data_IF_490389045786
#
_entry.id   IF_490389045786
#
_cell.length_a   1.000
_cell.length_b   1.000
_cell.length_c   1.000
_cell.angle_alpha   90.00
_cell.angle_beta   90.00
_cell.angle_gamma   90.00
#
_symmetry.space_group_name_H-M   'P 1'
#
loop_
_entity.id
_entity.type
_entity.pdbx_description
1 polymer ?
#
# COMPACT_ATOMS: atom_id res chain seq x y z
N UNK A 1 5.09 -17.70 -36.52
CA UNK A 1 5.64 -17.40 -35.05
C UNK A 1 6.88 -16.37 -35.05
N UNK A 2 6.22 -15.41 -34.78
CA UNK A 2 7.18 -14.07 -34.66
C UNK A 2 8.35 -14.19 -33.71
N UNK A 3 9.33 -14.00 -34.58
CA UNK A 3 10.75 -13.87 -33.44
C UNK A 3 10.63 -12.40 -32.77
N UNK A 4 10.31 -12.52 -31.73
CA UNK A 4 10.20 -11.23 -30.48
C UNK A 4 11.55 -11.82 -29.44
N UNK A 5 12.18 -11.36 -29.89
CA UNK A 5 13.50 -11.45 -29.43
C UNK A 5 12.92 -11.11 -27.72
N UNK A 6 13.21 -11.87 -26.66
CA UNK A 6 12.60 -11.36 -25.25
C UNK A 6 13.47 -10.04 -24.79
N UNK A 7 12.66 -8.85 -24.44
CA UNK A 7 13.20 -8.09 -23.98
C UNK A 7 14.09 -8.08 -22.76
N UNK A 8 15.57 -7.27 -23.01
CA UNK A 8 16.40 -7.30 -21.71
C UNK A 8 15.71 -6.96 -20.37
N UNK A 9 16.54 -7.69 -19.45
CA UNK A 9 16.19 -7.44 -18.51
C UNK A 9 16.83 -6.01 -18.20
N UNK A 10 15.65 -4.77 -16.93
CA UNK A 10 16.31 -4.16 -16.01
C UNK A 10 17.26 -4.41 -15.19
N UNK A 11 18.09 -3.38 -15.40
CA UNK A 11 19.48 -3.61 -14.53
C UNK A 11 18.95 -3.83 -12.67
N UNK A 12 18.36 -3.24 -12.20
CA UNK A 12 18.01 -3.76 -11.18
C UNK A 12 17.23 -5.25 -10.42
N UNK A 13 16.46 -5.27 -11.55
CA UNK A 13 15.96 -6.86 -11.86
C UNK A 13 16.81 -8.20 -12.12
N UNK A 14 18.07 -7.47 -12.80
CA UNK A 14 19.29 -8.60 -13.07
C UNK A 14 19.84 -8.44 -12.00
N UNK A 15 20.30 -7.69 -11.18
CA UNK A 15 20.80 -7.33 -9.96
C UNK A 15 20.25 -8.43 -9.19
N UNK A 16 18.94 -8.05 -8.73
CA UNK A 16 18.03 -8.83 -7.85
C UNK A 16 18.28 -10.70 -7.99
N UNK A 17 18.05 -11.24 -9.35
CA UNK A 17 18.21 -12.33 -9.47
C UNK A 17 19.47 -13.20 -9.29
N UNK A 18 20.39 -12.10 -9.27
CA UNK A 18 21.65 -12.39 -9.74
C UNK A 18 22.16 -12.86 -10.81
N UNK A 19 22.01 -12.30 -11.78
CA UNK A 19 21.94 -12.61 -13.59
C UNK A 19 22.85 -11.84 -13.61
N UNK A 20 22.50 -10.52 -13.55
CA UNK A 20 24.09 -9.35 -13.86
C UNK A 20 25.20 -9.73 -13.03
N UNK A 21 26.51 -9.61 -13.74
CA UNK A 21 27.78 -9.89 -13.33
C UNK A 21 27.69 -9.07 -12.68
N UNK A 22 27.64 -9.11 -11.24
CA UNK A 22 28.20 -8.36 -9.92
C UNK A 22 29.69 -8.38 -10.39
N UNK A 23 30.62 -7.29 -10.21
CA UNK A 23 31.52 -7.15 -10.31
C UNK A 23 32.63 -8.09 -8.85
N UNK A 24 32.40 -8.97 -9.51
CA UNK A 24 33.44 -10.72 -8.35
C UNK A 24 33.73 -11.40 -9.32
N UNK A 25 34.92 -11.32 -8.81
CA UNK A 25 35.84 -12.21 -8.52
C UNK A 25 37.32 -11.75 -8.02
N UNK A 26 37.62 -11.44 -6.83
CA UNK A 26 38.85 -11.25 -6.14
C UNK A 26 38.39 -10.96 -4.57
N UNK A 27 39.76 -11.06 -4.00
CA UNK A 27 39.58 -11.59 -2.28
C UNK A 27 38.48 -10.37 -1.98
N UNK A 28 37.76 -10.43 -0.69
CA UNK A 28 37.14 -9.17 0.46
C UNK A 28 37.81 -7.69 -0.14
N UNK A 29 36.83 -7.42 -1.33
CA UNK A 29 36.27 -5.53 -1.56
C UNK A 29 35.88 -5.11 -0.23
N UNK A 30 36.14 -4.40 0.34
CA UNK A 30 35.04 -3.84 1.32
C UNK A 30 33.66 -3.13 1.32
N UNK A 31 33.82 -3.08 -0.07
CA UNK A 31 31.75 -2.90 -0.76
C UNK A 31 31.71 -3.75 -1.83
N UNK A 32 30.17 -4.24 -1.83
CA UNK A 32 29.82 -4.94 -2.53
C UNK A 32 28.10 -4.55 -2.42
N UNK A 33 27.22 -5.23 -3.31
CA UNK A 33 25.55 -4.54 -3.25
C UNK A 33 24.94 -5.28 -2.72
N UNK A 34 25.20 -5.63 -1.87
CA UNK A 34 24.63 -6.29 -0.26
C UNK A 34 24.75 -5.56 1.23
N UNK A 35 26.43 -5.12 0.89
CA UNK A 35 26.59 -4.02 1.86
C UNK A 35 26.09 -2.70 1.45
N UNK A 36 25.68 -2.22 0.31
CA UNK A 36 25.39 -0.68 -0.07
C UNK A 36 23.63 -1.22 0.08
N UNK A 37 22.78 -1.87 -0.15
CA UNK A 37 21.25 -1.96 0.13
C UNK A 37 21.24 -1.97 1.79
N UNK A 38 22.03 -2.79 2.46
CA UNK A 38 21.85 -3.28 4.13
C UNK A 38 22.60 -2.09 4.55
N UNK A 39 22.62 -0.73 4.40
CA UNK A 39 23.36 0.19 5.03
C UNK A 39 21.71 1.27 4.31
N UNK A 40 21.48 1.08 3.19
CA UNK A 40 20.84 2.05 2.74
C UNK A 40 19.57 1.25 3.37
N UNK A 41 18.99 0.44 3.51
CA UNK A 41 17.72 0.06 4.61
C UNK A 41 17.79 0.16 6.18
N UNK A 42 18.94 0.57 6.69
CA UNK A 42 19.14 0.95 7.66
C UNK A 42 18.51 2.56 7.75
N UNK A 43 19.51 2.77 6.76
CA UNK A 43 19.45 4.49 6.62
C UNK A 43 17.63 4.93 6.74
N UNK A 44 17.01 3.77 5.75
CA UNK A 44 15.40 4.45 5.76
C UNK A 44 14.61 3.86 7.05
N UNK A 45 15.20 2.62 7.82
CA UNK A 45 14.30 2.56 8.78
C UNK A 45 14.37 3.62 10.22
N UNK A 46 15.43 3.91 10.05
CA UNK A 46 16.07 4.90 10.78
C UNK A 46 15.30 6.56 10.48
N UNK A 47 15.48 7.09 9.65
CA UNK A 47 15.31 8.41 8.97
C UNK A 47 14.08 8.17 8.07
N UNK A 48 13.88 7.29 7.23
CA UNK A 48 12.74 7.43 6.47
C UNK A 48 13.35 7.35 4.73
N UNK A 49 12.35 6.78 3.97
CA UNK A 49 12.81 7.04 2.58
C UNK A 49 13.28 7.82 2.05
N UNK A 50 12.84 9.50 2.03
CA UNK A 50 13.17 10.48 1.81
C UNK A 50 14.63 11.12 2.34
N UNK A 51 15.55 10.87 3.27
CA UNK A 51 16.81 10.48 3.83
C UNK A 51 17.89 9.85 2.83
N UNK A 52 17.04 8.57 1.94
CA UNK A 52 18.07 7.87 1.20
C UNK A 52 18.27 8.42 -0.10
N UNK A 53 19.52 8.71 -0.24
CA UNK A 53 20.30 9.39 -1.60
C UNK A 53 21.74 8.68 -1.88
N UNK A 54 21.93 8.66 -2.77
CA UNK A 54 23.37 7.83 -3.43
C UNK A 54 24.93 8.70 -2.31
N UNK A 55 24.08 9.55 -1.96
CA UNK A 55 25.74 10.30 -1.54
C UNK A 55 25.23 9.75 0.30
N UNK A 56 23.80 9.94 0.75
CA UNK A 56 23.67 9.87 2.19
C UNK A 56 24.38 8.12 2.44
N UNK A 57 24.14 7.21 1.38
CA UNK A 57 24.29 5.83 1.58
C UNK A 57 25.86 5.36 0.97
N UNK A 58 26.37 6.70 0.67
CA UNK A 58 27.83 6.44 0.40
C UNK A 58 28.65 7.03 1.76
N UNK A 59 28.37 8.38 2.32
CA UNK A 59 29.20 8.56 3.28
C UNK A 59 28.58 7.95 4.96
N UNK A 60 27.32 7.10 4.56
CA UNK A 60 27.40 5.68 6.30
C UNK A 60 28.44 4.82 5.53
N UNK A 61 28.65 4.56 4.32
CA UNK A 61 29.85 3.43 4.41
C UNK A 61 31.11 3.71 4.10
N UNK A 62 31.61 5.37 4.29
CA UNK A 62 32.85 5.66 4.20
C UNK A 62 33.32 5.89 3.14
N UNK A 63 32.71 6.03 1.82
CA UNK A 63 32.62 5.86 0.30
C UNK A 63 32.41 7.56 0.10
N UNK A 64 32.79 7.73 -1.60
CA UNK A 64 32.13 7.95 -2.03
C UNK A 64 30.88 8.27 -3.19
N UNK A 65 30.04 9.03 -3.59
CA UNK A 65 28.64 8.66 -4.53
C UNK A 65 29.60 7.87 -5.49
N UNK A 66 30.14 8.52 -6.07
CA UNK A 66 30.74 7.81 -7.64
C UNK A 66 31.34 6.19 -7.73
N UNK A 67 32.00 5.58 -5.94
CA UNK A 67 31.84 4.62 -6.00
C UNK A 67 30.97 3.61 -5.71
N UNK A 68 29.56 4.02 -5.24
CA UNK A 68 28.45 3.31 -4.96
C UNK A 68 27.68 2.59 -6.71
N UNK A 69 27.86 3.82 -8.01
CA UNK A 69 27.62 3.56 -9.55
C UNK A 69 28.10 2.58 -9.57
N UNK A 70 29.51 2.03 -9.32
CA UNK A 70 29.85 0.67 -10.27
C UNK A 70 29.30 -0.44 -9.59
N UNK A 71 28.34 -0.39 -8.87
CA UNK A 71 27.24 -1.19 -7.88
C UNK A 71 26.28 -1.12 -7.88
N UNK A 72 25.54 -0.40 -8.24
CA UNK A 72 24.15 0.60 -8.54
C UNK A 72 23.82 1.62 -9.30
N UNK A 73 23.35 1.17 -10.78
CA UNK A 73 24.20 2.27 -11.80
C UNK A 73 22.83 3.74 -11.50
N UNK A 74 21.32 3.49 -10.96
CA UNK A 74 20.85 4.68 -10.11
C UNK A 74 20.20 4.05 -9.16
N UNK A 75 19.87 5.77 -8.56
CA UNK A 75 18.76 5.84 -7.10
C UNK A 75 17.41 4.36 -7.22
N UNK A 76 17.20 4.38 -8.69
CA UNK A 76 16.04 3.30 -8.70
C UNK A 76 15.98 2.02 -8.77
N UNK A 77 17.46 1.85 -9.29
CA UNK A 77 17.55 0.17 -8.79
C UNK A 77 18.15 -0.10 -7.26
N UNK A 78 18.51 1.14 -6.95
CA UNK A 78 18.79 1.06 -5.23
C UNK A 78 17.57 0.58 -4.47
N UNK A 79 16.74 1.52 -4.71
CA UNK A 79 15.43 1.77 -4.41
C UNK A 79 14.25 0.18 -4.40
N UNK A 80 14.57 -0.69 -5.98
CA UNK A 80 14.08 -1.79 -6.02
C UNK A 80 15.14 -2.80 -5.18
N UNK A 81 16.28 -3.00 -5.23
CA UNK A 81 17.22 -3.80 -4.21
C UNK A 81 16.59 -3.64 -2.62
N UNK A 82 16.37 -2.38 -2.39
CA UNK A 82 16.47 -2.19 -1.16
C UNK A 82 14.65 -2.66 -0.71
N UNK A 83 13.57 -2.74 -1.79
CA UNK A 83 12.50 -3.39 -1.64
C UNK A 83 12.46 -4.54 -2.03
N UNK A 84 13.83 -5.26 -2.40
CA UNK A 84 13.78 -6.98 -2.18
C UNK A 84 14.20 -7.20 -0.85
N UNK A 85 15.40 -6.47 -0.36
CA UNK A 85 15.82 -7.25 0.77
C UNK A 85 15.14 -6.92 1.81
N UNK A 86 14.60 -5.81 2.29
CA UNK A 86 13.61 -5.56 2.87
C UNK A 86 12.01 -6.41 3.12
N UNK A 87 11.49 -7.00 1.53
CA UNK A 87 10.97 -7.94 1.48
C UNK A 87 10.64 -9.34 2.17
N UNK A 88 12.32 -9.64 1.87
CA UNK A 88 12.45 -11.35 2.57
C UNK A 88 11.75 -12.43 2.18
N UNK A 89 11.62 -13.15 2.23
CA UNK A 89 11.51 -14.32 1.59
C UNK A 89 9.86 -14.42 2.81
N UNK A 90 8.97 -14.81 2.12
CA UNK A 90 7.52 -15.30 3.02
C UNK A 90 8.08 -16.54 4.02
N UNK A 91 7.54 -16.10 5.82
CA UNK A 91 7.79 -17.28 6.84
C UNK A 91 7.49 -18.41 6.53
N UNK A 92 8.27 -19.58 6.76
CA UNK A 92 7.85 -21.42 6.30
C UNK A 92 6.71 -21.16 7.14
N UNK A 93 5.94 -21.17 8.13
CA UNK A 93 5.40 -21.61 9.17
C UNK A 93 3.90 -21.33 8.47
N UNK A 94 3.89 -20.55 7.63
CA UNK A 94 2.58 -20.22 6.68
C UNK A 94 1.83 -21.66 6.44
N UNK A 95 3.05 -22.23 5.55
CA UNK A 95 3.06 -23.56 5.09
C UNK A 95 2.40 -24.87 5.92
N UNK A 96 2.61 -24.81 7.40
CA UNK A 96 2.47 -25.28 8.60
C UNK A 96 0.76 -25.40 8.87
N UNK A 97 -0.14 -24.59 8.38
CA UNK A 97 -1.46 -23.69 8.42
C UNK A 97 -2.27 -25.00 7.64
N UNK A 98 -3.22 -24.93 8.35
CA UNK A 98 -4.59 -26.04 8.05
C UNK A 98 -5.18 -25.50 7.02
N UNK A 99 -5.76 -25.33 6.18
CA UNK A 99 -6.35 -25.21 5.03
C UNK A 99 -5.88 -23.63 4.40
N UNK A 100 -6.67 -23.15 2.85
CA UNK A 100 -5.83 -21.83 1.92
C UNK A 100 -6.36 -20.92 3.13
N UNK A 101 -7.53 -20.65 3.85
CA UNK A 101 -7.99 -19.73 4.53
C UNK A 101 -6.45 -19.25 5.61
N UNK A 102 -6.25 -20.40 6.46
CA UNK A 102 -5.58 -20.01 7.49
C UNK A 102 -3.87 -19.93 7.03
N UNK A 103 -3.48 -20.08 5.81
CA UNK A 103 -2.67 -20.39 5.44
C UNK A 103 -2.18 -18.71 4.73
N UNK A 104 -3.38 -18.18 3.97
CA UNK A 104 -3.43 -16.57 3.52
C UNK A 104 -3.12 -15.85 4.58
N UNK A 105 -4.09 -16.31 6.15
CA UNK A 105 -4.01 -15.20 7.11
C UNK A 105 -2.24 -15.34 7.63
N UNK A 106 -1.96 -16.17 7.76
CA UNK A 106 -0.13 -16.07 8.62
C UNK A 106 0.33 -15.37 7.10
N UNK A 107 0.16 -15.50 6.16
CA UNK A 107 0.83 -14.52 5.09
C UNK A 107 0.45 -13.03 5.09
N UNK A 108 -0.96 -13.21 5.37
CA UNK A 108 -1.54 -11.23 5.61
C UNK A 108 -0.85 -10.59 6.77
N UNK A 109 -0.82 -11.54 7.74
CA UNK A 109 -0.05 -11.27 9.37
C UNK A 109 1.08 -10.86 9.17
N UNK A 110 2.03 -11.97 8.12
CA UNK A 110 3.42 -11.57 7.76
C UNK A 110 3.74 -10.84 7.44
N UNK A 111 2.63 -10.27 6.37
CA UNK A 111 3.12 -8.75 5.16
C UNK A 111 2.81 -7.48 5.76
N UNK A 112 2.12 -7.91 6.64
CA UNK A 112 1.80 -6.72 7.75
C UNK A 112 2.98 -6.42 8.95
N UNK A 113 3.40 -7.24 9.18
CA UNK A 113 4.68 -7.09 9.99
C UNK A 113 5.67 -6.55 9.33
N UNK A 114 5.71 -6.71 8.35
CA UNK A 114 7.12 -6.49 7.62
C UNK A 114 6.92 -5.23 6.95
N UNK A 115 5.78 -4.63 6.56
CA UNK A 115 5.46 -3.25 6.64
C UNK A 115 5.41 -2.24 7.91
N UNK A 116 5.32 -2.97 9.36
CA UNK A 116 5.86 -2.56 10.31
C UNK A 116 6.80 -2.23 10.77
N UNK A 117 7.80 -3.20 10.49
CA UNK A 117 9.28 -3.26 10.70
C UNK A 117 9.87 -2.50 9.37
N UNK A 118 9.29 -2.23 8.28
CA UNK A 118 9.94 -1.33 7.16
C UNK A 118 8.77 -0.22 6.61
N UNK A 119 8.50 0.78 7.11
CA UNK A 119 7.42 1.47 6.73
C UNK A 119 7.61 2.18 5.61
N UNK A 120 9.12 2.50 5.32
CA UNK A 120 8.91 3.08 4.02
C UNK A 120 8.99 2.54 2.70
N UNK A 121 8.62 1.17 2.86
CA UNK A 121 8.05 0.18 1.62
C UNK A 121 7.14 0.66 1.29
N UNK A 122 6.20 1.27 1.52
CA UNK A 122 4.63 1.71 1.85
C UNK A 122 4.87 3.01 0.58
N UNK A 123 5.64 3.94 1.09
CA UNK A 123 6.23 5.01 0.37
C UNK A 123 6.63 4.97 -1.25
N UNK A 124 6.99 3.26 -1.28
CA UNK A 124 7.76 3.39 -2.75
C UNK A 124 6.53 3.21 -4.05
N UNK A 125 6.05 3.62 -4.93
CA UNK A 125 5.34 3.61 -5.94
C UNK A 125 5.32 2.27 -6.42
N UNK A 126 4.15 1.53 -6.57
CA UNK A 126 3.63 0.74 -7.79
C UNK A 126 3.65 0.73 -9.47
N UNK A 127 4.58 0.44 -9.51
CA UNK A 127 4.64 0.76 -10.78
C UNK A 127 4.77 -0.63 -12.01
N UNK A 128 4.35 -1.54 -11.62
CA UNK A 128 4.05 -2.92 -12.05
C UNK A 128 4.05 -4.30 -11.37
N UNK A 129 4.23 -5.20 -12.12
CA UNK A 129 3.67 -6.85 -10.94
C UNK A 129 5.63 -6.75 -10.56
N UNK A 130 5.13 -7.36 -9.49
CA UNK A 130 6.95 -7.07 -8.65
C UNK A 130 7.66 -8.28 -8.95
N UNK A 131 8.46 -8.52 -10.04
CA UNK A 131 9.14 -9.35 -10.58
C UNK A 131 10.63 -9.82 -10.23
N UNK A 132 10.91 -9.09 -8.52
CA UNK A 132 12.03 -9.79 -7.80
C UNK A 132 11.99 -11.06 -7.26
N UNK A 133 12.97 -11.72 -7.03
CA UNK A 133 12.95 -13.23 -6.33
C UNK A 133 12.05 -13.24 -4.73
N UNK A 134 12.39 -12.21 -4.00
CA UNK A 134 11.30 -12.33 -3.07
C UNK A 134 10.10 -12.07 -3.09
N UNK A 135 9.37 -10.74 -3.89
CA UNK A 135 7.91 -10.44 -4.14
C UNK A 135 7.40 -11.57 -4.90
N UNK A 136 8.44 -12.58 -6.10
CA UNK A 136 7.82 -13.89 -6.57
C UNK A 136 7.63 -14.74 -5.61
N UNK A 137 8.06 -14.92 -4.56
CA UNK A 137 8.16 -16.12 -3.58
C UNK A 137 7.21 -15.80 -2.81
N UNK A 138 6.16 -14.53 -2.43
CA UNK A 138 5.33 -14.09 -1.97
C UNK A 138 4.15 -14.44 -2.65
N UNK A 139 4.22 -13.98 -3.93
CA UNK A 139 3.25 -14.62 -4.72
C UNK A 139 3.00 -15.87 -5.47
N UNK A 140 4.05 -16.75 -5.05
CA UNK A 140 3.80 -17.94 -5.16
C UNK A 140 3.20 -18.98 -4.38
N UNK A 141 4.13 -18.55 -2.81
CA UNK A 141 3.55 -18.67 -1.46
C UNK A 141 1.96 -18.71 -1.69
N UNK A 142 1.66 -17.58 -1.70
CA UNK A 142 0.06 -17.27 -1.37
C UNK A 142 -0.86 -18.05 -3.41
N UNK A 143 -0.29 -18.28 -3.92
CA UNK A 143 -0.85 -19.47 -5.17
C UNK A 143 -0.72 -20.59 -4.99
N UNK A 144 0.24 -21.26 -3.73
CA UNK A 144 0.41 -22.57 -3.34
C UNK A 144 -0.59 -22.66 -2.36
N UNK A 145 -0.87 -22.11 -1.42
CA UNK A 145 -1.87 -21.83 -0.46
C UNK A 145 -3.10 -22.05 -0.65
N UNK A 146 -3.27 -22.03 -2.05
CA UNK A 146 -4.95 -22.00 -3.01
C UNK A 146 -4.35 -23.18 -3.82
N UNK A 147 -3.70 -23.68 -3.66
CA UNK A 147 -3.78 -25.11 -4.53
C UNK A 147 -5.11 -26.53 -4.71
N UNK A 148 -5.15 -26.25 -3.35
CA UNK A 148 -5.96 -27.60 -3.38
C UNK A 148 -7.53 -27.07 -3.35
N UNK A 149 -7.82 -25.50 -3.84
CA UNK A 149 -9.15 -25.38 -3.54
C UNK A 149 -9.57 -25.59 -5.50
N UNK A 150 -10.77 -25.45 -5.90
CA UNK A 150 -11.47 -25.50 -7.40
C UNK A 150 -11.28 -23.97 -8.00
N UNK A 151 -10.27 -23.09 -7.38
CA UNK A 151 -10.07 -22.23 -7.92
C UNK A 151 -9.10 -22.19 -9.31
N UNK A 152 -9.11 -21.44 -10.11
CA UNK A 152 -8.57 -21.47 -11.78
C UNK A 152 -7.25 -20.48 -11.46
N UNK A 153 -6.20 -20.49 -12.18
CA UNK A 153 -4.94 -20.33 -11.76
C UNK A 153 -5.51 -18.26 -11.61
N UNK A 154 -6.50 -17.49 -12.51
CA UNK A 154 -7.10 -16.26 -12.74
C UNK A 154 -7.20 -16.12 -11.28
N UNK A 155 -8.09 -16.88 -10.51
CA UNK A 155 -8.84 -16.60 -9.08
C UNK A 155 -7.72 -16.69 -8.13
N UNK A 156 -6.56 -17.07 -8.48
CA UNK A 156 -5.43 -17.91 -7.50
C UNK A 156 -5.21 -16.44 -7.28
N UNK A 157 -4.50 -15.91 -8.67
CA UNK A 157 -4.02 -14.49 -8.63
C UNK A 157 -4.45 -13.13 -7.86
N UNK A 158 -6.13 -13.26 -8.33
CA UNK A 158 -6.95 -12.20 -7.72
C UNK A 158 -7.16 -12.54 -6.53
N UNK A 159 -7.49 -13.39 -5.57
CA UNK A 159 -7.33 -13.77 -4.05
C UNK A 159 -5.76 -13.10 -3.65
N UNK A 160 -5.14 -13.65 -4.38
CA UNK A 160 -3.66 -13.44 -3.54
C UNK A 160 -3.06 -11.35 -4.01
N UNK A 161 -3.49 -11.21 -4.61
CA UNK A 161 -3.83 -10.00 -5.10
C UNK A 161 -4.87 -8.78 -3.94
N UNK A 162 -5.66 -9.93 -3.75
CA UNK A 162 -6.41 -8.76 -2.84
C UNK A 162 -6.59 -9.06 -1.30
N UNK A 163 -5.26 -10.34 -0.87
CA UNK A 163 -4.83 -10.57 0.43
C UNK A 163 -3.85 -9.43 0.42
N UNK A 164 -2.49 -9.51 -0.49
CA UNK A 164 -1.51 -8.34 -0.52
C UNK A 164 -2.28 -7.01 -0.69
N UNK A 165 -3.07 -6.46 -1.34
CA UNK A 165 -3.55 -5.05 -1.13
C UNK A 165 -4.17 -4.82 0.16
N UNK A 166 -4.93 -6.11 0.78
CA UNK A 166 -5.26 -5.71 2.12
C UNK A 166 -4.04 -5.37 2.75
N UNK A 167 -3.31 -6.50 3.07
CA UNK A 167 -2.14 -5.97 3.93
C UNK A 167 -0.82 -4.82 4.05
N UNK A 168 -1.12 -4.21 2.67
CA UNK A 168 -0.84 -2.98 2.32
C UNK A 168 -1.62 -1.99 2.84
N UNK A 169 -2.58 -1.84 2.63
CA UNK A 169 -3.56 -1.05 3.50
C UNK A 169 -3.72 -0.93 4.36
N UNK A 170 -3.42 -1.73 5.40
CA UNK A 170 -3.46 -2.21 7.08
C UNK A 170 -2.24 -1.39 7.22
N UNK A 171 -1.06 -1.65 6.65
CA UNK A 171 0.28 -1.59 6.77
C UNK A 171 0.27 0.14 6.74
N UNK A 172 -0.45 0.95 5.70
CA UNK A 172 -0.46 2.06 5.13
C UNK A 172 -1.13 2.76 6.43
N UNK A 173 -2.76 2.90 7.26
CA UNK A 173 -2.77 2.81 8.26
C UNK A 173 -2.23 3.22 8.95
N UNK A 174 -1.55 2.27 9.55
CA UNK A 174 -0.92 1.74 11.21
C UNK A 174 0.74 2.91 11.09
N UNK A 175 1.16 2.55 9.99
CA UNK A 175 2.74 3.01 10.08
C UNK A 175 2.15 4.78 9.63
N UNK A 176 1.16 4.90 9.32
CA UNK A 176 0.65 6.97 9.15
C UNK A 176 0.23 6.71 11.18
N UNK A 177 -0.60 6.08 11.74
CA UNK A 177 -0.55 6.22 13.14
C UNK A 177 0.70 6.70 13.92
N UNK A 178 1.67 5.66 13.67
CA UNK A 178 3.05 5.31 14.37
C UNK A 178 3.57 6.60 13.85
N UNK A 179 3.74 7.32 12.90
CA UNK A 179 4.76 8.48 12.23
C UNK A 179 3.80 9.42 12.99
N UNK A 180 2.67 9.83 12.94
CA UNK A 180 1.81 10.80 13.47
C UNK A 180 2.43 10.78 15.84
N UNK A 181 2.48 8.99 15.99
CA UNK A 181 2.82 9.39 17.33
C UNK A 181 4.07 9.75 17.49
N UNK A 182 5.02 9.79 16.99
CA UNK A 182 6.47 10.32 16.88
C UNK A 182 6.65 11.65 16.83
N UNK A 183 6.39 12.19 15.58
CA UNK A 183 6.01 13.36 15.24
C UNK A 183 5.44 14.71 16.14
N UNK A 184 4.17 14.05 17.09
CA UNK A 184 3.83 14.75 17.65
C UNK A 184 4.30 14.85 19.37
N UNK A 185 4.95 13.44 19.73
CA UNK A 185 5.10 13.10 20.79
C UNK A 185 4.41 12.48 21.72
N UNK A 186 2.76 12.19 21.22
CA UNK A 186 1.51 11.55 21.52
C UNK A 186 1.70 10.37 21.64
N UNK A 187 1.39 9.34 22.62
CA UNK A 187 0.61 8.18 22.63
C UNK A 187 -0.18 8.00 21.40
N UNK A 188 -0.24 6.18 21.48
CA UNK A 188 -1.49 5.97 20.32
C UNK A 188 -3.04 6.28 21.12
N UNK A 189 -3.07 6.20 22.07
CA UNK A 189 -4.62 6.52 23.00
C UNK A 189 -4.82 8.17 23.00
N UNK A 190 -3.69 9.33 23.12
CA UNK A 190 -4.12 9.98 22.74
C UNK A 190 -4.00 10.88 21.67
N UNK A 191 -3.45 9.80 20.39
CA UNK A 191 -4.26 10.54 18.91
C UNK A 191 -5.46 10.18 18.50
N UNK A 192 -5.20 8.74 19.19
CA UNK A 192 -7.02 8.50 18.98
C UNK A 192 -8.24 9.26 19.93
N UNK A 193 -8.16 9.75 21.07
CA UNK A 193 -8.76 10.76 21.50
C UNK A 193 -8.50 12.15 21.06
N UNK A 194 -7.26 12.83 20.66
CA UNK A 194 -7.64 13.79 19.99
C UNK A 194 -8.58 13.89 18.55
N UNK A 195 -8.29 12.98 17.78
CA UNK A 195 -8.79 12.45 16.53
C UNK A 195 -10.88 12.25 16.95
N UNK A 196 -10.67 11.59 17.81
CA UNK A 196 -12.47 11.64 18.10
C UNK A 196 -12.87 13.24 18.53
N UNK A 197 -12.50 14.17 19.11
CA UNK A 197 -12.80 15.47 19.45
C UNK A 197 -12.74 16.43 18.56
N UNK A 198 -11.81 16.40 17.19
CA UNK A 198 -11.81 16.98 15.87
C UNK A 198 -13.05 16.47 15.42
N UNK A 199 -13.36 15.09 15.37
CA UNK A 199 -14.84 14.54 14.71
C UNK A 199 -16.15 15.03 15.53
N UNK A 200 -16.00 15.40 16.78
CA UNK A 200 -16.87 15.97 17.87
C UNK A 200 -17.33 17.18 16.81
N UNK A 201 -16.09 18.01 16.66
CA UNK A 201 -16.55 19.36 16.42
C UNK A 201 -16.82 19.78 15.01
N UNK A 202 -16.52 18.83 13.89
CA UNK A 202 -16.69 19.07 12.43
C UNK A 202 -17.95 18.17 11.87
N UNK A 203 -18.06 17.00 12.48
CA UNK A 203 -19.07 15.83 11.91
C UNK A 203 -20.31 15.97 12.58
N UNK A 204 -21.32 16.83 11.98
CA UNK A 204 -22.82 16.90 12.56
C UNK A 204 -23.60 15.86 11.80
N UNK A 205 -24.80 15.73 12.40
CA UNK A 205 -26.01 14.81 12.06
C UNK A 205 -26.37 15.42 10.89
N UNK A 206 -26.57 16.60 10.64
CA UNK A 206 -26.91 17.01 9.55
C UNK A 206 -26.95 16.72 8.18
N UNK A 207 -24.84 16.71 8.21
CA UNK A 207 -24.28 16.49 7.08
C UNK A 207 -23.98 15.39 7.09
N UNK A 208 -23.66 14.42 8.12
CA UNK A 208 -22.90 12.92 7.88
C UNK A 208 -23.79 12.42 9.07
N UNK A 209 -24.87 12.37 8.49
CA UNK A 209 -25.78 11.76 9.63
C UNK A 209 -25.33 9.85 9.74
N UNK A 210 -24.60 9.06 8.73
CA UNK A 210 -24.23 7.82 9.08
C UNK A 210 -22.87 7.89 10.06
N UNK A 211 -22.19 8.98 9.81
CA UNK A 211 -20.69 9.20 10.37
C UNK A 211 -20.52 9.26 11.72
N UNK A 212 -21.87 10.16 12.05
CA UNK A 212 -21.96 10.97 13.63
C UNK A 212 -22.60 9.79 13.90
N UNK A 213 -23.69 9.27 13.70
CA UNK A 213 -24.13 7.75 14.17
C UNK A 213 -23.12 6.65 14.89
N UNK A 214 -21.90 6.31 13.85
CA UNK A 214 -20.76 6.13 14.01
C UNK A 214 -19.48 6.32 15.51
N UNK A 215 -19.63 7.74 15.49
CA UNK A 215 -18.90 8.64 16.63
C UNK A 215 -19.92 8.12 17.92
N UNK A 216 -20.50 8.12 17.41
CA UNK A 216 -22.09 8.06 19.12
C UNK A 216 -21.73 6.97 19.42
N UNK A 217 -21.88 6.01 18.32
CA UNK A 217 -21.61 3.84 18.52
C UNK A 217 -20.15 4.31 19.65
N UNK A 218 -19.03 4.66 19.26
CA UNK A 218 -17.60 4.85 19.73
C UNK A 218 -16.79 4.09 19.16
N UNK A 219 -17.11 3.74 17.53
CA UNK A 219 -16.48 3.15 16.81
C UNK A 219 -14.59 3.47 16.45
N UNK A 220 -14.87 4.98 16.69
CA UNK A 220 -13.84 5.41 16.64
C UNK A 220 -12.64 5.25 18.09
N UNK A 221 -13.24 5.01 19.04
CA UNK A 221 -12.49 5.12 20.28
C UNK A 221 -12.75 3.61 21.09
N UNK A 222 -12.59 2.45 20.22
CA UNK A 222 -13.30 1.29 20.13
C UNK A 222 -11.62 0.30 20.11
N UNK A 223 -11.23 -1.01 20.87
CA UNK A 223 -10.17 -1.26 20.59
C UNK A 223 -10.14 -2.73 19.22
N UNK A 224 -11.25 -2.36 18.32
CA UNK A 224 -11.66 -3.51 17.54
C UNK A 224 -10.59 -3.43 16.37
N UNK A 225 -10.33 -4.10 15.63
CA UNK A 225 -9.88 -4.44 14.13
C UNK A 225 -10.33 -4.07 13.24
N UNK A 226 -10.81 -3.05 12.78
CA UNK A 226 -11.34 -3.32 11.21
C UNK A 226 -10.79 -3.47 10.13
N UNK A 227 -9.47 -3.65 9.72
CA UNK A 227 -8.74 -4.30 9.00
C UNK A 227 -8.77 -5.98 9.00
N UNK A 228 -8.36 -6.48 10.23
CA UNK A 228 -8.64 -8.31 10.51
C UNK A 228 -9.71 -8.56 9.83
N UNK A 229 -11.42 -7.70 10.66
CA UNK A 229 -12.45 -7.71 10.35
C UNK A 229 -12.81 -7.70 8.55
N UNK A 230 -12.35 -6.83 7.92
CA UNK A 230 -12.44 -6.74 6.78
C UNK A 230 -11.62 -7.61 5.86
N UNK A 231 -10.49 -8.54 5.98
CA UNK A 231 -10.02 -9.52 5.43
C UNK A 231 -10.37 -10.40 6.07
N UNK A 232 -11.00 -10.81 6.93
CA UNK A 232 -12.03 -11.85 7.10
C UNK A 232 -13.29 -12.36 6.31
N UNK A 233 -13.66 -10.85 6.26
CA UNK A 233 -15.11 -10.69 5.13
C UNK A 233 -14.64 -11.01 3.67
N UNK A 234 -13.85 -10.45 3.90
CA UNK A 234 -12.60 -11.12 2.15
C UNK A 234 -12.37 -12.66 1.67
N UNK A 235 -12.13 -13.22 3.17
CA UNK A 235 -11.87 -15.00 2.90
C UNK A 235 -13.32 -15.56 2.86
N UNK A 236 -14.64 -15.09 3.26
CA UNK A 236 -16.00 -15.37 3.84
C UNK A 236 -16.69 -15.30 2.47
N UNK A 237 -15.94 -14.04 1.03
CA UNK A 237 -16.74 -14.39 -0.09
C UNK A 237 -16.20 -15.60 -0.76
N UNK A 238 -14.93 -15.78 -0.81
CA UNK A 238 -13.98 -16.35 -1.42
C UNK A 238 -14.53 -17.72 -1.07
N UNK A 239 -14.34 -18.27 -0.29
CA UNK A 239 -15.48 -19.54 0.48
C UNK A 239 -16.73 -19.66 -0.12
N UNK A 240 -17.51 -18.62 -0.43
CA UNK A 240 -18.90 -18.53 -0.81
C UNK A 240 -18.89 -18.79 -1.92
N UNK A 241 -17.74 -18.25 -2.76
CA UNK A 241 -17.41 -18.18 -4.52
C UNK A 241 -16.68 -19.91 -4.77
N UNK A 242 -16.37 -20.35 -3.86
CA UNK A 242 -15.70 -21.85 -4.42
C UNK A 242 -16.77 -22.51 -4.05
N UNK A 243 -17.89 -22.44 -2.96
CA UNK A 243 -19.04 -23.28 -2.87
C UNK A 243 -19.89 -23.48 -3.68
N UNK A 244 -19.61 -21.65 -4.97
CA UNK A 244 -20.63 -21.92 -6.02
C UNK A 244 -19.81 -22.92 -7.34
N UNK A 245 -18.62 -22.60 -7.71
CA UNK A 245 -18.36 -23.56 -8.42
C UNK A 245 -17.92 -25.25 -8.05
N UNK A 246 -18.16 -25.77 -6.82
CA UNK A 246 -18.61 -26.71 -6.27
C UNK A 246 -19.60 -27.42 -7.16
N UNK A 247 -20.91 -26.13 -6.78
CA UNK A 247 -22.31 -26.74 -7.36
C UNK A 247 -21.90 -26.26 -8.78
N UNK A 248 -21.24 -26.29 -9.49
CA UNK A 248 -21.08 -26.17 -11.14
C UNK A 248 -22.11 -25.12 -11.79
N UNK A 249 -21.97 -24.00 -10.61
CA UNK A 249 -22.22 -22.69 -10.65
C UNK A 249 -21.55 -22.18 -11.79
N UNK A 250 -21.90 -20.92 -12.94
CA UNK A 250 -21.25 -20.33 -13.63
C UNK A 250 -20.51 -18.82 -13.04
N UNK A 251 -19.28 -18.79 -13.30
CA UNK A 251 -18.12 -18.50 -13.20
C UNK A 251 -19.44 -16.69 -12.98
N UNK A 252 -19.42 -15.57 -12.29
CA UNK A 252 -20.22 -14.66 -12.42
C UNK A 252 -19.00 -13.66 -13.50
N UNK A 253 -20.04 -12.93 -14.57
CA UNK A 253 -19.28 -12.14 -15.24
C UNK A 253 -18.55 -10.94 -14.63
N UNK A 254 -17.54 -10.37 -14.69
CA UNK A 254 -16.26 -9.35 -14.37
C UNK A 254 -17.07 -8.37 -15.38
N UNK A 255 -18.00 -7.67 -14.91
CA UNK A 255 -18.02 -6.26 -15.76
C UNK A 255 -16.63 -5.35 -15.41
N UNK A 256 -15.87 -5.22 -16.29
CA UNK A 256 -14.91 -3.78 -16.69
C UNK A 256 -15.09 -2.84 -15.75
N UNK A 257 -15.27 -2.11 -14.67
CA UNK A 257 -15.73 -0.86 -14.26
C UNK A 257 -14.59 0.25 -14.57
N UNK A 258 -13.40 -0.45 -14.66
CA UNK A 258 -12.55 0.97 -14.72
C UNK A 258 -12.41 1.42 -16.85
N UNK A 259 -12.96 1.99 -16.96
CA UNK A 259 -13.03 2.61 -18.23
C UNK A 259 -12.12 3.91 -18.49
N UNK A 260 -11.04 3.41 -18.79
CA UNK A 260 -9.92 4.48 -19.09
C UNK A 260 -10.13 5.56 -19.83
N UNK A 261 -10.33 6.60 -19.87
CA UNK A 261 -10.74 7.52 -20.92
C UNK A 261 -9.55 7.79 -22.10
N UNK A 262 -9.74 7.33 -23.23
CA UNK A 262 -8.67 7.72 -24.25
C UNK A 262 -7.91 8.64 -23.70
N UNK A 263 -6.66 8.58 -23.84
CA UNK A 263 -5.53 9.83 -24.26
C UNK A 263 -5.51 10.74 -24.65
N UNK A 264 -6.31 11.02 -26.05
CA UNK A 264 -6.56 11.97 -26.90
C UNK A 264 -7.89 12.78 -26.41
N UNK A 265 -8.86 12.21 -25.65
CA UNK A 265 -9.75 12.81 -25.08
C UNK A 265 -9.31 13.32 -23.72
N UNK A 266 -8.72 13.19 -22.96
CA UNK A 266 -8.28 13.83 -21.74
C UNK A 266 -7.19 14.95 -22.58
N UNK A 267 -7.06 14.66 -23.73
CA UNK A 267 -5.57 15.95 -24.08
C UNK A 267 -6.42 16.81 -24.88
N UNK A 268 -7.66 16.82 -24.97
CA UNK A 268 -8.16 17.55 -26.20
C UNK A 268 -8.19 19.04 -25.32
N UNK A 269 -8.02 20.14 -25.78
CA UNK A 269 -8.45 21.35 -25.61
C UNK A 269 -9.51 21.70 -24.77
N UNK A 270 -11.10 21.68 -25.71
CA UNK A 270 -12.32 21.68 -25.19
C UNK A 270 -12.66 20.96 -23.85
N UNK A 271 -12.18 19.64 -24.02
CA UNK A 271 -12.72 18.93 -22.54
C UNK A 271 -11.85 19.65 -21.41
N UNK A 272 -10.98 20.14 -21.52
CA UNK A 272 -9.58 20.52 -20.42
C UNK A 272 -9.79 22.19 -20.12
N UNK A 273 -10.65 22.89 -21.23
CA UNK A 273 -11.25 23.94 -20.77
C UNK A 273 -12.83 24.10 -19.84
N UNK A 274 -13.33 22.84 -20.40
CA UNK A 274 -14.70 22.47 -19.80
C UNK A 274 -14.31 21.90 -18.33
N UNK A 275 -13.83 21.47 -18.52
CA UNK A 275 -13.14 20.45 -16.81
C UNK A 275 -12.88 21.35 -16.09
N UNK A 276 -12.10 22.80 -16.40
CA UNK A 276 -11.32 23.89 -15.78
C UNK A 276 -12.87 24.74 -15.40
N UNK A 277 -13.55 24.84 -16.34
CA UNK A 277 -15.16 25.58 -16.18
C UNK A 277 -15.99 24.80 -15.07
N UNK A 278 -15.76 23.78 -14.95
CA UNK A 278 -16.33 22.56 -13.94
C UNK A 278 -15.64 23.27 -12.85
N UNK A 279 -14.24 22.68 -12.40
CA UNK A 279 -13.78 22.77 -10.99
C UNK A 279 -13.71 24.50 -10.37
N UNK A 280 -13.85 25.48 -11.25
CA UNK A 280 -14.40 26.86 -11.31
C UNK A 280 -15.65 27.20 -10.32
N UNK A 281 -16.54 26.15 -11.17
CA UNK A 281 -17.92 26.40 -10.68
C UNK A 281 -18.45 25.53 -9.47
N UNK A 282 -17.70 24.12 -9.21
CA UNK A 282 -17.41 23.33 -8.13
C UNK A 282 -17.22 24.05 -6.99
N UNK A 283 -15.60 24.81 -7.24
CA UNK A 283 -15.38 25.91 -5.62
C UNK A 283 -16.02 27.15 -5.55
N UNK A 284 -16.97 27.52 -6.26
CA UNK A 284 -18.19 28.51 -6.49
C UNK A 284 -18.95 27.79 -5.47
N UNK A 285 -19.76 26.85 -5.61
CA UNK A 285 -20.81 25.79 -5.05
C UNK A 285 -19.93 25.71 -3.77
N UNK A 286 -18.99 24.84 -3.78
CA UNK A 286 -18.17 24.49 -2.37
C UNK A 286 -18.34 26.06 -1.01
N UNK A 287 -17.86 26.95 -2.04
CA UNK A 287 -18.22 28.85 -1.05
C UNK A 287 -19.25 29.11 -0.58
N UNK A 288 -20.08 28.74 -1.90
CA UNK A 288 -21.94 29.43 -1.52
C UNK A 288 -22.08 27.87 -0.04
N UNK A 289 -22.04 26.96 -0.48
CA UNK A 289 -22.74 26.12 0.84
C UNK A 289 -21.55 26.53 2.44
N UNK A 290 -20.42 26.90 2.21
CA UNK A 290 -19.97 27.10 3.77
C UNK A 290 -20.86 28.72 3.99
N UNK A 291 -20.83 29.47 3.05
CA UNK A 291 -22.14 30.46 4.09
C UNK A 291 -23.44 30.10 4.21
N UNK A 292 -23.63 29.38 3.15
CA UNK A 292 -25.25 28.77 3.55
C UNK A 292 -24.84 28.05 5.16
N UNK A 293 -24.11 27.03 5.85
CA UNK A 293 -23.71 26.65 6.86
C UNK A 293 -23.78 27.26 7.85
N UNK A 294 -22.85 28.29 7.43
CA UNK A 294 -22.57 29.67 8.77
C UNK A 294 -23.78 30.40 8.94
N UNK A 295 -24.52 31.25 7.63
CA UNK A 295 -25.89 31.35 8.11
C UNK A 295 -27.02 30.59 9.00
N UNK A 296 -27.04 29.17 8.57
CA UNK A 296 -27.87 28.03 9.15
C UNK A 296 -27.39 28.34 11.04
N UNK A 297 -26.09 27.96 11.13
CA UNK A 297 -25.47 28.01 12.18
C UNK A 297 -26.26 29.26 13.54
N UNK A 298 -25.54 30.07 12.74
CA UNK A 298 -25.98 31.47 13.14
C UNK A 298 -27.25 32.18 13.55
N UNK A 299 -28.00 31.33 12.75
CA UNK A 299 -29.58 31.80 12.77
C UNK A 299 -29.81 30.23 14.34
N UNK A 300 -29.52 29.27 13.92
CA UNK A 300 -29.64 28.47 15.24
C UNK A 300 -29.29 28.95 16.64
N UNK A 301 -28.02 29.71 16.57
CA UNK A 301 -27.55 30.45 17.74
C UNK A 301 -28.44 31.42 18.79
N UNK A 302 -28.73 32.19 17.07
CA UNK A 302 -29.95 33.09 17.94
C UNK A 302 -31.17 33.19 18.14
N UNK A 303 -31.78 31.89 17.88
CA UNK A 303 -32.87 30.85 18.04
C UNK A 303 -32.74 30.66 19.79
N UNK A 304 -31.65 29.94 19.93
CA UNK A 304 -31.55 29.23 21.35
C UNK A 304 -31.27 30.32 22.49
N UNK A 305 -31.05 31.64 22.22
CA UNK A 305 -30.65 32.54 22.95
C UNK A 305 -31.75 33.69 23.16
N UNK A 306 -33.05 33.52 22.42
CA UNK A 306 -34.33 33.94 22.38
C UNK A 306 -35.15 33.15 23.56
N UNK A 307 -35.12 31.76 23.90
CA UNK A 307 -35.51 30.79 24.89
C UNK A 307 -34.62 30.79 26.22
#
# INVERSE_FOLDING_TARGET
MSDIEPPELPRGIALAWGVAANPQRGPKREMSVEKIVEAAVELADADGIGAVSMAAVAARLGFTPMSLYRYVSAKDDLLLLMQEEATGLPPEEHRQEEGWRAKLRALFDAQTRLYLAHPWLLSIPITGSPITPNSSAWLDAALTSLEATPLDATDRVAVALAVTGSARWYGIVIAGYAEQARSTGMSPDQITVHEAELFDRVITAEEFPALRGAIEAGVFLSDDDPFHFGIERVFDGVEAYIATIDRGEPKPEADSWLVSEPAEVAEDKKVREARKAVRVAEKALRDARKLERQAVRDARERAARRQ
#
